data_IF_580737842340
#
_entry.id   IF_580737842340
#
_cell.length_a   1.000
_cell.length_b   1.000
_cell.length_c   1.000
_cell.angle_alpha   90.00
_cell.angle_beta   90.00
_cell.angle_gamma   90.00
#
_symmetry.space_group_name_H-M   'P 1'
#
loop_
_entity.id
_entity.type
_entity.pdbx_description
1 polymer ?
#
# COMPACT_ATOMS: atom_id res chain seq x y z
N UNK A 1 -4.43 -8.26 -11.16
CA UNK A 1 -5.95 -7.77 -10.37
C UNK A 1 -6.14 -8.35 -9.27
N UNK A 2 -6.33 -9.49 -9.29
CA UNK A 2 -6.91 -10.52 -7.89
C UNK A 2 -5.95 -10.51 -7.19
N UNK A 3 -4.43 -10.53 -7.18
CA UNK A 3 -3.84 -10.27 -6.29
C UNK A 3 -3.69 -8.66 -5.53
N UNK A 4 -4.09 -7.67 -5.85
CA UNK A 4 -4.42 -6.36 -5.49
C UNK A 4 -5.63 -6.45 -5.15
N UNK A 5 -7.01 -7.11 -5.37
CA UNK A 5 -8.27 -7.16 -4.77
C UNK A 5 -8.21 -7.41 -3.05
N UNK A 6 -6.93 -9.12 -3.08
CA UNK A 6 -7.22 -9.52 -2.27
C UNK A 6 -6.29 -9.13 -1.06
N UNK A 7 -5.00 -8.21 -1.40
CA UNK A 7 -4.71 -7.40 -0.95
C UNK A 7 -5.27 -6.17 -0.04
N UNK A 8 -6.08 -5.86 -0.93
CA UNK A 8 -7.06 -4.13 -1.06
C UNK A 8 -8.11 -4.53 0.16
N UNK A 9 -9.23 -5.66 -0.04
CA UNK A 9 -10.14 -5.90 0.56
C UNK A 9 -9.85 -7.56 1.29
N UNK A 10 -8.64 -8.36 0.93
CA UNK A 10 -8.89 -9.50 2.23
C UNK A 10 -9.46 -10.53 1.07
N UNK A 11 -10.01 -10.20 -0.09
CA UNK A 11 -11.07 -10.59 -0.73
C UNK A 11 -10.53 -10.35 -2.66
N UNK A 12 -10.97 -11.79 -3.29
CA UNK A 12 -11.21 -11.31 -4.60
C UNK A 12 -11.52 -12.50 -5.63
N UNK A 13 -12.01 -12.34 -6.61
CA UNK A 13 -13.43 -13.22 -7.30
C UNK A 13 -13.09 -13.26 -8.73
N UNK A 14 -13.51 -14.34 -8.96
CA UNK A 14 -12.75 -14.83 -10.37
C UNK A 14 -13.91 -15.26 -11.28
N UNK A 15 -14.35 -15.02 -11.73
CA UNK A 15 -15.92 -15.88 -12.80
C UNK A 15 -15.25 -16.56 -13.98
N UNK A 16 -15.87 -17.37 -13.71
CA UNK A 16 -15.28 -18.93 -15.04
C UNK A 16 -16.70 -18.98 -15.67
N UNK A 17 -16.28 -19.05 -17.02
CA UNK A 17 -17.29 -18.88 -18.13
C UNK A 17 -16.79 -19.84 -19.08
N UNK A 18 -17.73 -20.99 -19.41
CA UNK A 18 -17.77 -21.83 -19.96
C UNK A 18 -18.82 -22.72 -20.79
N UNK A 19 -19.18 -23.59 -21.72
CA UNK A 19 -19.87 -24.07 -22.10
C UNK A 19 -20.88 -25.56 -21.63
N UNK A 20 -21.48 -26.09 -21.80
CA UNK A 20 -21.94 -27.56 -21.39
C UNK A 20 -21.56 -28.55 -21.56
N UNK A 21 -20.06 -28.25 -23.01
CA UNK A 21 -19.59 -29.13 -23.38
C UNK A 21 -17.80 -28.86 -23.07
N UNK A 22 -17.60 -28.15 -22.39
CA UNK A 22 -16.49 -27.64 -22.21
C UNK A 22 -15.48 -27.21 -22.95
N UNK A 23 -16.37 -26.75 -24.22
CA UNK A 23 -15.70 -26.67 -25.68
C UNK A 23 -14.63 -25.20 -25.44
N UNK A 24 -14.87 -24.20 -24.49
CA UNK A 24 -13.91 -23.27 -24.54
C UNK A 24 -14.07 -22.82 -22.84
N UNK A 25 -12.66 -22.36 -22.25
CA UNK A 25 -12.69 -21.46 -21.08
C UNK A 25 -12.44 -20.25 -21.33
N UNK A 26 -13.12 -19.36 -20.20
CA UNK A 26 -12.72 -17.87 -20.26
C UNK A 26 -12.68 -17.74 -18.75
N UNK A 27 -11.65 -16.77 -18.37
CA UNK A 27 -12.09 -16.52 -17.18
C UNK A 27 -11.70 -15.06 -16.80
N UNK A 28 -12.59 -14.06 -16.10
CA UNK A 28 -12.90 -12.88 -15.86
C UNK A 28 -12.77 -12.57 -14.33
N UNK A 29 -11.64 -11.36 -14.10
CA UNK A 29 -11.29 -10.72 -13.37
C UNK A 29 -12.95 -10.11 -12.58
N UNK A 30 -13.49 -10.24 -11.64
CA UNK A 30 -14.06 -9.52 -10.83
C UNK A 30 -14.04 -8.46 -9.87
N UNK A 31 -14.48 -7.54 -9.92
CA UNK A 31 -13.53 -5.97 -9.23
C UNK A 31 -14.60 -6.34 -7.14
N UNK A 32 -13.66 -6.43 -6.60
CA UNK A 32 -14.25 -7.45 -4.98
C UNK A 32 -14.84 -6.55 -4.56
N UNK A 33 -14.92 -4.77 -5.05
CA UNK A 33 -16.09 -3.87 -4.16
C UNK A 33 -17.24 -4.04 -4.96
N UNK A 34 -17.56 -4.73 -5.72
CA UNK A 34 -18.93 -4.62 -6.53
C UNK A 34 -19.29 -6.48 -6.00
N UNK A 35 -18.21 -7.10 -5.39
CA UNK A 35 -18.93 -8.85 -5.29
C UNK A 35 -19.32 -8.36 -3.70
N UNK A 36 -20.44 -9.48 -3.37
CA UNK A 36 -21.20 -9.44 -2.13
C UNK A 36 -21.43 -10.91 -2.11
N UNK A 37 -21.03 -11.64 -0.53
CA UNK A 37 -21.70 -13.02 -0.50
C UNK A 37 -23.19 -13.19 -0.20
N UNK A 38 -23.84 -13.75 -1.05
CA UNK A 38 -24.84 -14.03 -0.47
C UNK A 38 -25.79 -14.06 0.67
N UNK A 39 -26.81 -14.43 0.80
CA UNK A 39 -27.32 -14.85 2.47
C UNK A 39 -27.28 -16.24 2.48
N UNK A 40 -26.93 -17.00 1.56
CA UNK A 40 -27.34 -18.45 1.31
C UNK A 40 -25.69 -19.33 1.53
N UNK A 41 -24.74 -18.24 1.33
CA UNK A 41 -22.99 -18.24 1.37
C UNK A 41 -22.72 -19.57 -0.17
N UNK A 42 -23.80 -20.01 -0.82
CA UNK A 42 -23.37 -20.15 -1.83
C UNK A 42 -23.50 -19.42 -3.39
N UNK A 43 -23.77 -18.15 -3.07
CA UNK A 43 -23.89 -17.41 -4.16
C UNK A 43 -23.06 -16.21 -4.09
N UNK A 44 -22.60 -15.57 -5.33
CA UNK A 44 -22.28 -14.03 -5.24
C UNK A 44 -22.84 -13.38 -5.46
N UNK A 45 -23.45 -12.35 -5.23
CA UNK A 45 -24.25 -10.82 -5.71
C UNK A 45 -23.14 -10.07 -6.25
N UNK A 46 -23.36 -9.52 -7.91
CA UNK A 46 -22.38 -8.40 -8.65
C UNK A 46 -23.63 -7.39 -9.02
N UNK A 47 -22.83 -6.17 -8.32
CA UNK A 47 -23.86 -5.28 -8.16
C UNK A 47 -23.03 -3.83 -8.39
N UNK A 48 -22.92 -3.07 -9.56
CA UNK A 48 -22.10 -1.85 -10.09
C UNK A 48 -22.18 -1.03 -8.62
N UNK A 49 -23.23 -1.13 -7.82
CA UNK A 49 -23.38 0.87 -6.81
C UNK A 49 -23.99 -0.20 -5.45
N UNK A 50 -23.91 -0.30 -4.41
CA UNK A 50 -24.21 -0.59 -3.56
C UNK A 50 -25.03 0.40 -2.33
N UNK A 51 -24.70 1.18 -2.55
CA UNK A 51 -25.30 2.57 -1.93
C UNK A 51 -27.21 2.57 -2.75
N UNK A 52 -27.12 2.24 -3.97
CA UNK A 52 -28.57 2.43 -4.77
C UNK A 52 -28.94 0.82 -4.92
N UNK A 53 -28.55 -0.31 -4.24
CA UNK A 53 -28.78 -1.91 -4.66
C UNK A 53 -30.38 -2.40 -4.68
N UNK A 54 -30.61 -2.62 -5.71
CA UNK A 54 -31.91 -3.22 -6.16
C UNK A 54 -31.25 -4.61 -6.15
N UNK A 55 -32.66 -5.87 -5.59
CA UNK A 55 -32.03 -7.33 -6.30
C UNK A 55 -32.25 -7.72 -7.34
N UNK A 56 -32.88 -6.92 -7.98
CA UNK A 56 -33.31 -7.13 -9.74
C UNK A 56 -32.52 -6.75 -10.66
N UNK A 57 -31.34 -6.06 -10.41
CA UNK A 57 -30.48 -5.52 -10.83
C UNK A 57 -28.86 -6.37 -10.28
N UNK A 58 -29.30 -7.01 -9.04
CA UNK A 58 -27.55 -8.08 -9.02
C UNK A 58 -27.38 -9.07 -9.80
N UNK A 59 -26.81 -9.38 -10.39
CA UNK A 59 -26.67 -10.79 -11.38
C UNK A 59 -26.11 -11.41 -9.77
N UNK A 60 -26.55 -12.69 -10.10
CA UNK A 60 -26.27 -13.54 -8.93
C UNK A 60 -25.23 -14.49 -9.60
N UNK A 61 -24.04 -15.37 -9.30
CA UNK A 61 -23.40 -16.26 -9.71
C UNK A 61 -23.15 -17.44 -8.46
N UNK A 62 -23.02 -18.65 -8.63
CA UNK A 62 -23.14 -19.43 -7.92
C UNK A 62 -21.51 -20.02 -7.73
N UNK A 63 -20.96 -20.33 -6.48
CA UNK A 63 -19.58 -20.45 -5.86
C UNK A 63 -19.37 -21.69 -6.74
N UNK A 64 -17.93 -21.71 -7.50
CA UNK A 64 -17.35 -23.43 -8.14
C UNK A 64 -17.35 -23.84 -6.94
N UNK A 65 -17.49 -25.48 -7.10
CA UNK A 65 -17.62 -25.78 -8.58
C UNK A 65 -19.27 -25.92 -8.87
N UNK A 66 -20.15 -25.50 -8.20
CA UNK A 66 -21.47 -25.14 -9.28
C UNK A 66 -21.50 -24.50 -10.12
N UNK A 67 -22.28 -24.56 -11.38
CA UNK A 67 -22.50 -23.61 -12.38
C UNK A 67 -24.04 -23.55 -12.64
N UNK A 68 -24.34 -22.42 -12.95
CA UNK A 68 -25.20 -22.02 -13.49
C UNK A 68 -25.36 -21.44 -14.98
N UNK A 69 -26.40 -22.03 -15.67
CA UNK A 69 -26.57 -22.11 -17.26
C UNK A 69 -27.30 -20.98 -17.48
N UNK A 70 -27.14 -19.83 -18.07
CA UNK A 70 -27.59 -18.51 -18.51
C UNK A 70 -28.22 -18.92 -19.96
N UNK A 71 -28.88 -17.33 -20.11
CA UNK A 71 -30.02 -17.52 -21.30
C UNK A 71 -28.98 -17.60 -22.58
N UNK A 72 -27.86 -17.28 -22.67
CA UNK A 72 -26.97 -17.24 -24.00
C UNK A 72 -26.32 -18.70 -23.78
N UNK A 73 -27.05 -19.50 -23.44
CA UNK A 73 -26.04 -20.96 -23.34
C UNK A 73 -24.68 -21.16 -22.65
N UNK A 74 -24.06 -20.10 -22.43
CA UNK A 74 -23.40 -20.57 -21.33
C UNK A 74 -23.30 -21.01 -19.79
N UNK A 75 -22.47 -21.43 -19.33
CA UNK A 75 -21.96 -21.68 -17.53
C UNK A 75 -21.36 -20.83 -17.56
N UNK A 76 -21.65 -20.34 -15.97
CA UNK A 76 -21.22 -19.71 -15.53
C UNK A 76 -21.04 -20.03 -13.58
N UNK A 77 -19.59 -19.85 -13.51
CA UNK A 77 -19.63 -19.68 -11.32
C UNK A 77 -18.58 -19.07 -11.34
N UNK A 78 -18.54 -18.45 -9.49
CA UNK A 78 -17.30 -17.53 -9.42
C UNK A 78 -16.47 -18.00 -8.64
N UNK A 79 -14.96 -18.23 -8.50
CA UNK A 79 -13.84 -18.33 -7.43
C UNK A 79 -14.18 -17.05 -6.15
N UNK A 80 -14.46 -17.41 -5.05
CA UNK A 80 -14.00 -16.46 -4.09
C UNK A 80 -12.42 -16.77 -3.48
N UNK A 81 -11.57 -16.15 -3.52
CA UNK A 81 -10.57 -15.76 -3.17
C UNK A 81 -10.41 -15.66 -1.86
N UNK A 82 -10.31 -16.02 -0.57
CA UNK A 82 -9.88 -15.46 0.52
C UNK A 82 -8.94 -16.20 1.63
N UNK A 83 -7.77 -15.75 2.28
CA UNK A 83 -7.77 -16.37 3.90
C UNK A 83 -9.04 -16.76 4.54
N UNK A 84 -8.27 -18.00 5.03
CA UNK A 84 -8.53 -18.67 6.50
C UNK A 84 -8.61 -17.27 7.75
N UNK A 85 -9.65 -16.68 8.20
CA UNK A 85 -9.61 -16.19 9.71
C UNK A 85 -10.49 -16.72 10.31
N UNK A 86 -9.91 -17.06 11.37
CA UNK A 86 -11.21 -17.41 12.81
C UNK A 86 -12.00 -16.18 12.70
N UNK A 87 -13.40 -16.39 13.48
CA UNK A 87 -14.58 -15.64 13.72
C UNK A 87 -15.32 -15.24 12.25
N UNK A 88 -14.52 -14.90 10.66
CA UNK A 88 -14.68 -14.44 9.45
C UNK A 88 -15.17 -15.56 8.84
N UNK A 89 -16.42 -15.72 8.83
CA UNK A 89 -16.86 -17.05 8.13
C UNK A 89 -17.29 -16.52 6.10
N UNK A 90 -17.57 -15.01 6.43
CA UNK A 90 -18.27 -15.09 4.75
C UNK A 90 -16.61 -14.25 4.07
N UNK A 91 -16.17 -13.45 4.48
CA UNK A 91 -14.99 -12.67 3.90
C UNK A 91 -13.84 -12.65 4.68
N UNK A 92 -12.54 -12.85 4.36
CA UNK A 92 -11.44 -12.55 4.28
C UNK A 92 -10.92 -11.41 4.61
N UNK A 93 -9.92 -11.08 5.41
CA UNK A 93 -9.50 -9.74 6.23
C UNK A 93 -8.32 -9.38 5.63
N UNK A 94 -7.93 -8.39 5.27
CA UNK A 94 -6.62 -8.00 4.95
C UNK A 94 -5.35 -7.58 5.94
N UNK A 95 -4.27 -7.94 5.24
CA UNK A 95 -3.51 -8.58 6.30
C UNK A 95 -2.95 -6.86 6.39
N UNK A 96 -3.25 -5.54 5.93
CA UNK A 96 -2.89 -3.92 6.70
C UNK A 96 -3.67 -4.04 7.62
N UNK A 97 -4.62 -4.88 8.83
CA UNK A 97 -5.55 -4.03 9.21
C UNK A 97 -4.79 -4.42 10.63
N UNK A 98 -3.48 -5.49 10.74
CA UNK A 98 -2.54 -5.41 11.68
C UNK A 98 -1.64 -4.12 12.11
N UNK A 99 -1.35 -3.33 10.83
CA UNK A 99 -0.85 -2.07 10.64
C UNK A 99 -1.71 -0.78 10.70
N UNK A 100 -3.12 -1.03 10.87
CA UNK A 100 -3.98 0.31 11.05
C UNK A 100 -3.72 1.40 12.36
N UNK A 101 -3.01 1.07 13.49
CA UNK A 101 -3.16 1.65 14.08
C UNK A 101 -1.79 2.56 14.05
N UNK A 102 -0.96 1.78 13.11
CA UNK A 102 0.64 2.60 13.00
C UNK A 102 0.76 3.50 11.92
N UNK A 103 -0.28 3.18 10.57
CA UNK A 103 -0.94 3.80 9.69
C UNK A 103 -1.70 5.17 10.47
N UNK A 104 -2.20 5.06 11.20
CA UNK A 104 -2.85 6.12 11.88
C UNK A 104 -2.11 7.14 11.85
N UNK A 105 -0.82 6.62 13.19
CA UNK A 105 0.12 7.30 13.97
C UNK A 105 0.93 8.29 12.31
N UNK A 106 1.44 7.68 11.54
CA UNK A 106 2.43 8.45 10.23
C UNK A 106 1.60 9.12 9.53
N UNK A 107 0.04 8.76 9.83
CA UNK A 107 -0.79 9.93 8.83
C UNK A 107 -1.35 11.27 10.19
N UNK A 108 -1.38 11.00 11.39
CA UNK A 108 -1.14 11.84 12.33
C UNK A 108 0.06 12.91 12.27
N UNK A 109 1.04 12.11 12.43
CA UNK A 109 2.05 12.88 12.18
C UNK A 109 2.41 13.87 11.11
N UNK A 110 1.77 13.33 10.00
CA UNK A 110 2.24 13.81 8.49
C UNK A 110 1.00 15.46 8.95
N UNK A 111 -0.10 15.05 9.09
CA UNK A 111 -1.14 16.02 9.31
C UNK A 111 -0.94 17.27 10.66
N UNK A 112 0.12 16.83 11.21
CA UNK A 112 0.54 17.68 12.38
C UNK A 112 1.83 18.64 11.73
N UNK A 113 2.14 18.07 10.89
CA UNK A 113 3.95 18.43 10.15
C UNK A 113 2.87 19.38 9.25
N UNK A 114 1.84 19.04 8.61
CA UNK A 114 1.57 20.02 7.43
C UNK A 114 0.91 21.25 7.93
N UNK A 115 -0.29 21.11 9.42
CA UNK A 115 -0.37 22.14 10.01
C UNK A 115 0.05 23.07 10.55
N UNK A 116 1.65 22.57 11.36
CA UNK A 116 2.71 23.50 11.99
C UNK A 116 3.53 23.96 10.88
N UNK A 117 3.05 23.93 9.40
CA UNK A 117 4.15 24.32 8.38
C UNK A 117 2.82 25.91 7.62
N UNK A 118 1.56 25.04 7.26
CA UNK A 118 0.69 26.16 6.98
C UNK A 118 0.06 27.10 7.86
N UNK A 119 0.09 26.85 9.60
CA UNK A 119 -0.12 27.89 10.37
C UNK A 119 1.01 28.41 10.99
N UNK A 120 2.52 28.46 10.34
CA UNK A 120 3.46 28.70 10.90
C UNK A 120 3.64 28.44 11.81
N UNK A 121 3.11 27.99 12.92
CA UNK A 121 3.02 27.55 14.32
C UNK A 121 4.75 26.77 14.59
N UNK A 122 5.67 28.08 14.94
CA UNK A 122 6.40 28.25 16.29
C UNK A 122 6.13 29.21 16.43
N UNK A 123 5.14 28.91 18.13
CA UNK A 123 4.84 30.64 18.84
C UNK A 123 6.55 30.60 18.97
N UNK A 124 7.22 31.38 18.62
CA UNK A 124 8.70 31.71 18.89
C UNK A 124 8.81 32.07 20.45
N UNK A 125 7.57 32.71 21.03
CA UNK A 125 7.63 33.09 22.46
C UNK A 125 6.18 33.68 22.55
N UNK A 126 6.37 34.01 23.67
CA UNK A 126 4.75 35.26 24.28
C UNK A 126 6.14 36.81 24.51
N UNK A 127 5.21 37.38 23.90
CA UNK A 127 5.47 38.97 23.99
C UNK A 127 4.70 39.56 25.42
N UNK A 128 4.63 39.85 26.30
CA UNK A 128 4.42 40.21 27.33
C UNK A 128 4.44 41.93 27.43
N UNK A 129 3.55 42.48 26.99
CA UNK A 129 3.57 44.08 27.01
C UNK A 129 3.04 44.57 28.29
N UNK A 130 3.89 45.57 29.44
CA UNK A 130 3.84 46.18 29.94
C UNK A 130 3.51 47.58 30.03
N UNK A 131 2.47 48.15 30.27
CA UNK A 131 2.11 49.50 29.71
C UNK A 131 0.57 49.81 30.73
N UNK A 132 0.47 51.13 31.40
CA UNK A 132 -0.63 51.69 31.32
C UNK A 132 -2.16 52.08 30.35
N UNK A 133 -2.70 50.95 30.74
CA UNK A 133 -4.10 50.87 29.86
C UNK A 133 -5.37 51.18 30.78
N UNK A 134 -5.89 52.49 30.00
CA UNK A 134 -7.68 53.25 30.68
C UNK A 134 -8.65 52.20 31.09
N UNK A 135 -8.66 51.18 29.78
CA UNK A 135 -9.76 50.35 29.96
C UNK A 135 -9.41 48.16 29.20
N UNK A 136 -10.16 47.78 29.46
CA UNK A 136 -9.66 46.51 29.21
C UNK A 136 -10.21 46.26 27.85
N UNK A 137 -11.28 47.47 27.11
CA UNK A 137 -11.48 47.47 25.29
C UNK A 137 -10.27 47.90 24.56
N UNK A 138 -9.57 48.73 25.06
CA UNK A 138 -8.00 49.73 24.66
C UNK A 138 -6.95 48.35 24.51
N UNK A 139 -6.77 47.41 25.99
CA UNK A 139 -6.13 46.03 26.38
C UNK A 139 -6.27 45.49 24.67
N UNK A 140 -7.31 45.25 24.86
CA UNK A 140 -7.93 43.93 23.64
C UNK A 140 -7.59 44.85 21.92
N UNK A 141 -8.00 46.10 21.99
CA UNK A 141 -7.49 46.31 20.38
C UNK A 141 -6.02 46.63 20.23
N UNK A 142 -5.12 46.87 21.57
CA UNK A 142 -3.71 46.46 21.27
C UNK A 142 -3.21 45.76 20.76
N UNK A 143 -3.86 44.41 21.59
CA UNK A 143 -3.44 42.70 21.15
C UNK A 143 -3.89 42.61 19.62
N UNK A 144 -4.99 42.77 19.26
CA UNK A 144 -5.53 42.56 17.77
C UNK A 144 -4.90 43.50 17.10
N UNK A 145 -4.27 44.30 16.91
CA UNK A 145 -4.09 44.77 16.30
C UNK A 145 -2.21 44.47 15.96
N UNK A 146 -1.86 44.19 17.59
CA UNK A 146 -0.72 43.39 17.30
C UNK A 146 -0.71 42.13 16.58
N UNK A 147 -1.59 41.24 17.22
CA UNK A 147 -1.87 40.31 15.82
C UNK A 147 -2.49 39.88 14.94
N UNK A 148 -2.54 40.91 14.10
CA UNK A 148 -3.07 41.67 12.83
C UNK A 148 -1.84 41.63 12.04
N UNK A 149 -0.61 42.75 12.55
CA UNK A 149 0.51 43.17 12.25
C UNK A 149 1.27 41.37 11.88
N UNK A 150 1.29 40.60 12.72
CA UNK A 150 2.19 39.16 12.89
C UNK A 150 1.31 38.27 12.37
N UNK A 151 -0.43 37.77 12.40
CA UNK A 151 -0.70 37.25 11.38
C UNK A 151 -0.17 36.69 9.97
N UNK A 152 -0.11 35.44 9.66
CA UNK A 152 0.76 34.73 8.58
C UNK A 152 1.88 34.95 8.06
N UNK A 153 2.50 35.34 9.29
CA UNK A 153 3.68 35.22 9.22
C UNK A 153 4.78 34.29 9.92
N UNK A 154 6.24 33.50 9.48
CA UNK A 154 6.68 32.87 10.53
C UNK A 154 7.18 33.22 11.58
N UNK A 155 6.71 32.54 12.69
CA UNK A 155 7.42 32.99 14.14
C UNK A 155 6.34 33.81 14.59
N UNK A 156 5.32 33.22 14.57
CA UNK A 156 4.04 34.17 15.41
C UNK A 156 4.32 33.75 17.19
N UNK A 157 4.50 35.18 17.67
CA UNK A 157 3.95 35.72 18.97
C UNK A 157 2.96 36.13 19.32
N UNK A 158 2.81 35.10 20.19
CA UNK A 158 1.04 35.45 21.52
C UNK A 158 1.51 36.88 22.04
N UNK A 159 0.91 38.02 22.14
CA UNK A 159 0.97 39.27 23.04
C UNK A 159 -0.17 38.88 23.89
N UNK A 160 0.45 39.52 25.36
CA UNK A 160 -0.39 39.73 26.48
C UNK A 160 0.31 40.87 27.10
N UNK A 161 -0.89 41.63 27.64
CA UNK A 161 -1.07 42.86 28.31
C UNK A 161 -1.10 42.57 29.77
N UNK A 162 0.00 43.24 30.48
CA UNK A 162 -0.35 43.52 32.00
C UNK A 162 -0.38 44.74 32.47
N UNK A 163 -0.97 44.83 33.26
CA UNK A 163 -0.91 46.08 34.30
C UNK A 163 0.17 46.41 34.57
N UNK A 164 1.04 47.95 34.49
CA UNK A 164 1.97 48.84 35.13
C UNK A 164 1.59 48.90 36.95
N UNK A 165 2.18 47.60 37.29
CA UNK A 165 2.32 48.19 39.35
C UNK A 165 3.53 48.62 39.39
N UNK A 166 3.77 49.16 40.52
CA UNK A 166 4.98 49.87 41.31
C UNK A 166 5.79 48.08 41.63
N UNK A 167 7.07 48.22 40.81
CA UNK A 167 7.54 46.92 40.61
C UNK A 167 7.76 46.14 39.54
N UNK A 168 6.55 46.18 38.64
CA UNK A 168 6.68 45.52 37.56
C UNK A 168 7.37 45.72 36.34
N UNK A 169 8.44 44.48 36.05
CA UNK A 169 8.95 44.23 35.31
C UNK A 169 8.89 45.25 33.89
N UNK A 170 9.52 45.64 33.14
CA UNK A 170 9.11 46.12 31.35
C UNK A 170 8.55 45.02 30.99
N UNK A 171 8.08 44.94 29.86
CA UNK A 171 7.47 43.92 28.50
C UNK A 171 8.73 43.33 28.62
N UNK A 172 8.35 42.11 28.59
CA UNK A 172 9.84 40.72 28.43
C UNK A 172 8.99 39.96 27.44
N UNK A 173 9.84 39.51 26.01
CA UNK A 173 9.86 38.14 25.43
C UNK A 173 9.70 36.95 26.15
N UNK A 174 9.57 35.92 26.21
CA UNK A 174 9.65 34.76 26.50
C UNK A 174 9.80 33.61 25.92
N UNK A 175 10.97 33.30 25.21
CA UNK A 175 10.69 32.50 24.11
C UNK A 175 9.98 30.68 24.57
N UNK A 176 9.24 30.43 23.48
CA UNK A 176 9.14 29.17 23.82
C UNK A 176 9.83 27.80 22.79
N UNK A 177 10.98 27.08 23.75
CA UNK A 177 11.54 26.46 22.90
C UNK A 177 10.67 24.78 23.15
N UNK A 178 10.15 24.64 21.86
CA UNK A 178 9.68 23.29 21.41
C UNK A 178 11.19 21.80 21.88
N UNK A 179 11.38 21.76 23.05
CA UNK A 179 12.08 20.56 22.99
C UNK A 179 11.92 18.92 22.21
N UNK A 180 11.08 18.79 21.70
CA UNK A 180 10.54 17.71 21.21
C UNK A 180 10.54 17.57 19.73
N UNK A 181 11.13 18.26 18.75
CA UNK A 181 11.88 18.38 17.52
C UNK A 181 12.10 16.66 17.17
N UNK A 182 12.72 16.21 17.72
CA UNK A 182 13.22 15.24 17.69
C UNK A 182 12.78 13.63 17.35
N UNK A 183 11.66 13.77 18.39
CA UNK A 183 10.40 12.30 18.55
C UNK A 183 9.39 12.34 17.68
N UNK A 184 9.06 13.24 16.91
CA UNK A 184 8.47 13.49 16.00
C UNK A 184 9.08 12.45 14.90
N UNK A 185 9.83 12.72 14.67
CA UNK A 185 11.07 12.25 13.25
C UNK A 185 11.13 10.65 13.15
N UNK A 186 11.27 10.33 15.01
CA UNK A 186 11.76 9.48 14.86
C UNK A 186 10.39 8.19 15.58
N UNK A 187 9.27 9.02 15.73
CA UNK A 187 8.01 8.48 15.64
C UNK A 187 7.56 7.97 14.07
N UNK A 188 7.63 9.03 13.36
CA UNK A 188 7.21 9.25 12.07
C UNK A 188 8.10 7.52 10.93
N UNK A 189 9.15 7.57 11.47
CA UNK A 189 10.20 6.84 10.82
C UNK A 189 9.74 5.10 11.31
N UNK A 190 9.70 4.99 12.74
CA UNK A 190 9.27 4.00 13.26
C UNK A 190 7.44 4.03 12.87
N UNK A 191 6.90 4.60 12.81
CA UNK A 191 5.72 3.73 12.19
C UNK A 191 5.71 3.60 10.57
N UNK A 192 6.58 4.19 9.88
CA UNK A 192 6.63 3.67 8.35
C UNK A 192 7.37 2.02 8.40
N UNK A 193 8.30 2.02 8.71
CA UNK A 193 8.90 0.55 9.61
C UNK A 193 7.67 0.20 9.86
N UNK A 194 7.16 0.10 10.88
CA UNK A 194 6.17 -1.07 11.53
C UNK A 194 4.87 -1.26 10.40
N UNK A 195 4.82 -0.25 9.32
CA UNK A 195 3.84 -0.71 8.33
C UNK A 195 4.14 -1.35 7.51
N UNK A 196 5.53 -1.83 7.20
CA UNK A 196 6.20 -2.32 6.11
C UNK A 196 5.98 -3.48 6.97
N UNK A 197 6.59 -3.71 8.35
CA UNK A 197 6.49 -5.56 8.74
C UNK A 197 5.39 -5.96 8.85
N UNK A 198 4.09 -4.58 9.48
CA UNK A 198 2.50 -5.11 9.24
C UNK A 198 1.86 -5.71 7.56
N UNK A 199 2.89 -5.45 6.43
CA UNK A 199 2.93 -6.27 5.10
C UNK A 199 3.52 -7.07 5.20
N UNK A 200 4.30 -7.67 6.01
CA UNK A 200 5.27 -8.63 5.76
C UNK A 200 6.39 -8.99 4.95
N UNK A 201 6.82 -7.59 4.52
CA UNK A 201 7.58 -7.09 3.73
C UNK A 201 9.22 -6.21 4.33
N UNK A 202 9.90 -6.34 3.39
CA UNK A 202 11.29 -5.59 3.64
C UNK A 202 11.47 -4.36 3.63
N UNK A 203 12.23 -3.46 4.39
CA UNK A 203 12.70 -2.35 4.46
C UNK A 203 13.30 -2.00 3.04
N UNK A 204 14.43 -2.78 2.77
CA UNK A 204 15.26 -2.51 1.83
C UNK A 204 14.31 -2.86 0.29
N UNK A 205 13.47 -3.68 0.32
CA UNK A 205 13.23 -3.85 -0.99
C UNK A 205 12.11 -2.56 -1.06
N UNK A 206 11.89 -2.08 -0.10
CA UNK A 206 10.62 -0.67 0.01
C UNK A 206 11.81 0.93 -0.64
N UNK A 207 12.79 0.32 -0.33
CA UNK A 207 13.49 1.83 -0.71
C UNK A 207 13.81 2.74 0.88
N UNK A 208 13.30 1.86 1.32
CA UNK A 208 13.62 2.75 2.84
C UNK A 208 14.79 2.88 3.52
N UNK A 209 15.72 2.15 3.12
CA UNK A 209 17.22 1.53 3.95
C UNK A 209 18.53 2.20 3.28
N UNK A 210 18.57 3.84 3.52
CA UNK A 210 19.38 4.61 3.08
C UNK A 210 20.65 4.48 3.48
N UNK A 211 21.06 4.14 5.20
CA UNK A 211 22.03 4.56 5.74
C UNK A 211 22.92 3.77 6.13
N UNK A 212 22.51 2.06 5.00
CA UNK A 212 24.10 1.39 5.34
C UNK A 212 24.85 0.84 4.16
N UNK A 213 24.56 1.78 2.90
CA UNK A 213 24.67 2.12 1.33
C UNK A 213 23.95 0.69 0.93
N UNK A 214 24.02 0.61 -0.68
CA UNK A 214 23.42 -0.19 -1.65
C UNK A 214 24.16 -1.23 -1.26
N UNK A 215 24.22 -2.46 -0.84
CA UNK A 215 24.61 -3.34 -1.11
C UNK A 215 23.80 -4.09 -2.25
N UNK A 216 23.97 -4.62 -3.39
CA UNK A 216 23.43 -5.35 -4.27
C UNK A 216 23.33 -6.92 -3.95
N UNK A 217 24.11 -7.43 -2.83
CA UNK A 217 24.21 -8.88 -2.27
C UNK A 217 22.67 -9.07 -1.16
N UNK A 218 23.01 -8.25 -0.67
CA UNK A 218 22.00 -7.81 0.44
C UNK A 218 20.26 -7.72 -0.08
N UNK A 219 20.32 -6.70 -1.36
CA UNK A 219 19.10 -6.84 -1.89
C UNK A 219 18.55 -8.34 -2.84
N UNK A 220 19.28 -8.86 -2.79
CA UNK A 220 19.54 -10.19 -3.79
C UNK A 220 18.80 -11.82 -2.50
N UNK A 221 19.45 -11.35 -1.31
CA UNK A 221 19.22 -12.33 -0.43
C UNK A 221 17.79 -11.67 0.72
N UNK A 222 17.62 -10.58 0.50
CA UNK A 222 15.98 -10.19 1.52
C UNK A 222 15.03 -10.20 -0.16
N UNK A 223 15.28 -10.29 -0.98
CA UNK A 223 14.51 -10.91 -2.49
C UNK A 223 13.84 -12.20 -2.17
N UNK A 224 15.20 -13.27 -2.05
CA UNK A 224 14.87 -14.52 -1.93
C UNK A 224 14.26 -15.18 -1.09
N UNK A 225 14.66 -14.66 0.13
CA UNK A 225 13.85 -14.61 1.19
C UNK A 225 12.41 -14.32 1.17
N UNK A 226 12.43 -12.88 0.47
CA UNK A 226 10.75 -12.75 0.04
C UNK A 226 10.16 -13.59 -1.37
N UNK A 227 10.85 -14.01 -2.05
CA UNK A 227 10.23 -14.53 -2.75
C UNK A 227 10.31 -15.86 -1.97
N UNK A 228 10.36 -16.81 -1.18
CA UNK A 228 10.42 -17.85 -0.98
C UNK A 228 8.85 -18.49 0.23
N UNK A 229 8.97 -16.87 0.96
CA UNK A 229 8.22 -17.10 1.64
C UNK A 229 6.84 -16.13 2.35
N UNK A 230 6.61 -15.01 1.09
CA UNK A 230 6.11 -14.29 1.01
C UNK A 230 5.20 -14.54 -0.53
N UNK A 231 6.19 -14.35 -1.73
CA UNK A 231 5.41 -14.38 -3.37
C UNK A 231 5.03 -15.58 -3.66
N UNK A 232 5.85 -16.88 -3.26
CA UNK A 232 6.03 -18.44 -3.85
C UNK A 232 4.52 -18.50 -3.17
N UNK A 233 3.76 -18.48 -2.07
CA UNK A 233 3.16 -18.87 -1.10
C UNK A 233 1.98 -18.20 -1.82
N UNK A 234 2.10 -17.16 -1.56
CA UNK A 234 0.73 -16.13 -2.88
C UNK A 234 0.68 -16.55 -3.85
N UNK A 235 1.34 -16.71 -5.10
CA UNK A 235 1.36 -17.31 -6.21
C UNK A 235 0.43 -18.76 -6.35
N UNK A 236 1.01 -19.44 -5.36
CA UNK A 236 0.74 -20.63 -5.27
C UNK A 236 -1.13 -20.83 -5.60
N UNK A 237 -1.63 -19.93 -3.96
CA UNK A 237 -2.63 -19.97 -3.68
C UNK A 237 -3.93 -19.44 -4.76
N UNK A 238 -2.73 -18.45 -5.47
CA UNK A 238 -3.78 -17.92 -6.59
C UNK A 238 -4.24 -18.33 -8.03
N UNK A 239 -2.83 -19.18 -7.93
CA UNK A 239 -2.82 -20.02 -8.92
C UNK A 239 -3.44 -21.89 -9.01
N UNK A 240 -3.50 -22.18 -7.97
CA UNK A 240 -4.43 -23.46 -7.41
C UNK A 240 -5.81 -23.87 -8.11
N UNK A 241 -6.38 -23.00 -7.82
CA UNK A 241 -7.92 -22.80 -8.12
C UNK A 241 -7.83 -22.62 -10.11
N UNK A 242 -7.24 -22.01 -10.58
CA UNK A 242 -6.77 -21.97 -11.76
C UNK A 242 -6.02 -23.19 -12.07
N UNK A 243 -5.31 -23.67 -12.36
CA UNK A 243 -4.58 -24.92 -12.62
C UNK A 243 -5.92 -25.98 -13.05
N UNK A 244 -6.65 -26.17 -11.53
CA UNK A 244 -7.86 -26.90 -11.06
C UNK A 244 -8.71 -26.90 -12.30
N UNK A 245 -9.02 -25.64 -12.60
CA UNK A 245 -9.97 -25.22 -13.61
C UNK A 245 -9.44 -25.51 -14.87
N UNK A 246 -8.68 -25.01 -15.25
CA UNK A 246 -7.85 -25.72 -16.70
C UNK A 246 -7.47 -26.84 -16.89
N UNK A 247 -7.17 -28.00 -15.55
CA UNK A 247 -7.38 -29.08 -16.30
C UNK A 247 -8.63 -29.82 -16.16
N UNK A 248 -9.70 -29.56 -15.53
CA UNK A 248 -10.94 -29.94 -15.15
C UNK A 248 -11.59 -30.14 -16.64
N UNK A 249 -11.53 -28.35 -16.93
CA UNK A 249 -12.59 -27.90 -18.07
C UNK A 249 -12.01 -28.03 -19.19
N UNK A 250 -10.83 -27.28 -19.60
CA UNK A 250 -9.92 -27.38 -20.82
C UNK A 250 -9.50 -28.38 -21.00
N UNK A 251 -9.44 -29.90 -20.29
CA UNK A 251 -8.36 -30.88 -20.50
C UNK A 251 -7.23 -30.90 -20.67
N UNK A 252 -6.47 -29.46 -20.70
CA UNK A 252 -4.80 -28.99 -20.97
C UNK A 252 -4.14 -29.17 -19.48
N UNK A 253 -2.82 -29.92 -19.32
CA UNK A 253 -2.41 -30.35 -18.06
C UNK A 253 -1.49 -28.84 -18.21
N UNK A 254 -2.04 -28.38 -17.04
CA UNK A 254 -1.47 -27.03 -16.22
C UNK A 254 -0.01 -26.90 -16.22
N UNK A 255 0.21 -28.20 -15.43
CA UNK A 255 1.94 -28.02 -15.07
C UNK A 255 2.80 -27.27 -15.72
N UNK A 256 2.42 -26.72 -17.35
CA UNK A 256 3.26 -25.93 -18.42
C UNK A 256 2.81 -24.63 -17.67
N UNK A 257 2.44 -23.83 -17.17
CA UNK A 257 1.89 -22.62 -16.64
C UNK A 257 3.06 -22.18 -15.67
N UNK A 258 3.73 -21.24 -15.83
CA UNK A 258 4.70 -20.82 -14.30
C UNK A 258 4.57 -19.23 -14.68
N UNK A 259 4.41 -18.46 -13.15
CA UNK A 259 4.72 -17.35 -12.96
C UNK A 259 6.48 -17.29 -13.13
N UNK A 260 6.91 -16.51 -13.95
CA UNK A 260 8.30 -16.51 -14.06
C UNK A 260 8.79 -15.26 -12.89
N UNK A 261 9.61 -14.96 -11.96
CA UNK A 261 9.87 -14.49 -10.76
C UNK A 261 11.27 -13.98 -11.23
N UNK A 262 11.45 -12.70 -11.61
CA UNK A 262 12.62 -12.30 -11.82
C UNK A 262 12.95 -11.07 -10.56
N UNK A 263 14.69 -11.47 -10.60
CA UNK A 263 14.87 -10.51 -9.29
C UNK A 263 15.54 -9.05 -9.66
N UNK A 264 14.83 -8.43 -8.75
CA UNK A 264 15.10 -6.40 -8.90
C UNK A 264 16.19 -6.47 -9.51
N UNK A 265 17.60 -7.19 -9.19
CA UNK A 265 18.70 -6.74 -9.87
C UNK A 265 19.34 -8.04 -10.46
N UNK A 266 19.61 -7.92 -11.49
CA UNK A 266 20.35 -8.98 -12.73
C UNK A 266 21.89 -9.76 -11.77
N UNK A 267 21.41 -10.99 -11.43
CA UNK A 267 22.66 -11.31 -10.96
C UNK A 267 23.70 -12.14 -12.03
N UNK A 268 23.91 -11.12 -13.64
CA UNK A 268 24.58 -11.49 -14.16
C UNK A 268 26.46 -11.60 -13.96
N UNK A 269 26.65 -12.62 -14.20
CA UNK A 269 28.07 -12.94 -13.55
C UNK A 269 28.71 -12.50 -14.64
N UNK A 270 30.15 -12.09 -14.55
CA UNK A 270 30.77 -11.57 -15.95
C UNK A 270 31.20 -12.62 -16.57
N UNK A 271 31.46 -13.56 -15.92
CA UNK A 271 32.23 -14.80 -16.82
C UNK A 271 30.59 -16.12 -17.34
N UNK A 272 29.53 -15.33 -17.39
CA UNK A 272 28.49 -16.02 -17.98
C UNK A 272 28.47 -15.53 -19.76
N UNK A 273 28.17 -16.72 -20.21
CA UNK A 273 28.13 -16.19 -21.72
C UNK A 273 26.51 -15.86 -21.95
N UNK A 274 26.33 -14.64 -23.03
CA UNK A 274 25.30 -14.39 -23.36
C UNK A 274 24.03 -15.11 -23.58
N UNK A 275 24.25 -16.19 -24.50
CA UNK A 275 23.42 -17.52 -24.14
C UNK A 275 22.45 -17.92 -23.24
N UNK A 276 23.42 -18.29 -22.19
CA UNK A 276 22.95 -18.64 -20.75
C UNK A 276 22.03 -17.37 -19.98
N UNK A 277 22.38 -16.10 -20.23
CA UNK A 277 22.02 -15.09 -19.69
C UNK A 277 20.44 -15.00 -20.54
N UNK A 278 20.94 -15.20 -21.46
CA UNK A 278 19.08 -15.08 -22.42
C UNK A 278 18.47 -16.22 -22.16
N UNK A 279 18.99 -17.35 -22.13
CA UNK A 279 18.14 -18.50 -21.63
C UNK A 279 17.73 -18.44 -20.18
N UNK A 280 18.61 -17.58 -19.11
CA UNK A 280 17.67 -17.12 -18.05
C UNK A 280 16.53 -16.12 -17.98
N UNK A 281 16.56 -15.37 -18.78
CA UNK A 281 15.76 -14.20 -19.19
C UNK A 281 14.82 -14.44 -19.88
N UNK A 282 14.61 -16.03 -20.52
CA UNK A 282 13.45 -16.71 -21.37
C UNK A 282 13.24 -15.48 -22.67
N UNK A 283 14.75 -15.90 -22.90
CA UNK A 283 14.64 -15.19 -24.64
C UNK A 283 15.04 -16.13 -25.22
N UNK A 284 15.08 -15.92 -27.08
CA UNK A 284 15.66 -16.64 -27.75
C UNK A 284 16.80 -17.13 -27.67
N UNK A 285 17.23 -17.87 -27.64
CA UNK A 285 18.92 -18.25 -27.49
C UNK A 285 19.62 -19.48 -28.34
N UNK A 286 20.46 -18.97 -28.50
CA UNK A 286 21.46 -20.45 -29.19
C UNK A 286 22.89 -20.61 -29.45
N UNK A 287 23.34 -21.78 -28.35
CA UNK A 287 24.66 -21.64 -27.80
C UNK A 287 25.56 -21.92 -29.05
N UNK A 288 24.92 -21.94 -30.38
CA UNK A 288 26.21 -22.37 -31.15
C UNK A 288 26.31 -20.92 -31.89
N UNK A 289 25.83 -19.99 -31.91
CA UNK A 289 25.68 -18.39 -32.15
C UNK A 289 27.16 -17.94 -31.79
N UNK A 290 28.05 -17.66 -32.37
CA UNK A 290 29.24 -16.89 -32.05
C UNK A 290 29.13 -15.66 -31.29
N UNK A 291 28.07 -15.29 -31.73
CA UNK A 291 27.69 -13.45 -30.98
C UNK A 291 27.11 -13.89 -29.43
N UNK A 292 26.55 -14.87 -28.80
CA UNK A 292 26.08 -15.20 -28.29
C UNK A 292 27.19 -16.05 -26.94
N UNK A 293 28.33 -16.86 -27.80
CA UNK A 293 29.06 -17.43 -27.19
C UNK A 293 30.41 -16.80 -26.67
N UNK A 294 30.19 -14.90 -26.50
CA UNK A 294 31.08 -14.05 -26.00
C UNK A 294 30.59 -13.95 -24.26
N UNK A 295 31.46 -13.97 -23.67
CA UNK A 295 31.14 -13.35 -22.11
C UNK A 295 30.66 -12.33 -22.42
N UNK A 296 29.64 -11.76 -21.11
CA UNK A 296 28.74 -10.47 -20.55
C UNK A 296 29.46 -9.61 -20.32
N UNK A 297 31.06 -9.54 -19.73
CA UNK A 297 32.18 -8.45 -19.65
C UNK A 297 32.47 -8.41 -20.89
N UNK A 298 32.76 -8.95 -21.72
CA UNK A 298 33.28 -8.49 -22.80
C UNK A 298 32.23 -7.77 -23.84
N UNK A 299 31.02 -7.64 -23.67
CA UNK A 299 29.75 -7.30 -24.60
C UNK A 299 30.14 -5.42 -24.47
N UNK A 300 30.09 -5.42 -23.13
CA UNK A 300 29.90 -3.95 -22.35
C UNK A 300 31.62 -3.07 -23.01
N UNK A 301 32.38 -3.46 -24.05
CA UNK A 301 33.28 -2.49 -24.89
C UNK A 301 33.17 -2.45 -25.99
N UNK A 302 32.14 -2.88 -26.63
CA UNK A 302 31.54 -2.29 -27.92
C UNK A 302 30.28 -1.72 -27.94
#
# INVERSE_FOLDING_TARGET
KLAFDKSLFGNAFLEVVTDSKHSFLSLFHQDASKCRVASDSEHILLHHDWSAFTQNEARTLPLYPAFEQQEDGTRRAIIHYKDYEPMFEHYGVPQYIAGMNVSAIAYKTDKWNISRLDNSYQLSGVMILTGDVDSEEEALEIVRKAEQKFAGKPGQVMFMIKEASDGTEGSKFIPISSQNEGDWKDLHDQAISDIVVAHSWFRSLSGLDYSNGFSADRILHEYEIALNTVILPEQAELMEPIYRIIEEIAGFDASALQIINRPPISQRQPYMYVWEARKADGLDYDPNDERQQAFIANVRNV
#
